data_IF_942678974328
#
_entry.id   IF_942678974328
#
_cell.length_a   1.000
_cell.length_b   1.000
_cell.length_c   1.000
_cell.angle_alpha   90.00
_cell.angle_beta   90.00
_cell.angle_gamma   90.00
#
_symmetry.space_group_name_H-M   'P 1'
#
loop_
_entity.id
_entity.type
_entity.pdbx_description
1 polymer ?
#
# COMPACT_ATOMS: atom_id res chain seq x y z
N UNK A 1 -27.76 -14.77 -36.50
CA UNK A 1 -26.54 -15.05 -36.37
C UNK A 1 -26.07 -13.23 -35.55
N UNK A 2 -26.87 -12.91 -35.03
CA UNK A 2 -26.33 -11.47 -34.06
C UNK A 2 -26.48 -11.64 -32.57
N UNK A 3 -27.35 -13.14 -32.32
CA UNK A 3 -27.01 -13.31 -30.86
C UNK A 3 -25.46 -14.24 -30.53
N UNK A 4 -25.39 -15.34 -31.25
CA UNK A 4 -24.23 -15.37 -31.37
C UNK A 4 -22.76 -14.75 -30.60
N UNK A 5 -23.03 -13.46 -31.37
CA UNK A 5 -21.73 -12.47 -31.15
C UNK A 5 -22.00 -11.47 -30.15
N UNK A 6 -23.22 -11.01 -30.19
CA UNK A 6 -22.99 -10.73 -28.50
C UNK A 6 -22.93 -11.12 -27.22
N UNK A 7 -22.69 -12.69 -27.56
CA UNK A 7 -22.48 -13.59 -26.04
C UNK A 7 -20.91 -14.30 -26.48
N UNK A 8 -20.57 -13.57 -27.32
CA UNK A 8 -19.07 -13.97 -27.48
C UNK A 8 -18.65 -13.02 -27.24
N UNK A 9 -18.77 -11.66 -27.70
CA UNK A 9 -18.47 -10.34 -26.78
C UNK A 9 -18.92 -10.30 -25.00
N UNK A 10 -19.12 -10.60 -24.54
CA UNK A 10 -19.61 -10.59 -23.33
C UNK A 10 -19.13 -11.58 -22.40
N UNK A 11 -18.86 -12.51 -23.24
CA UNK A 11 -17.80 -13.94 -22.37
C UNK A 11 -16.80 -13.30 -23.14
N UNK A 12 -16.13 -12.94 -23.74
CA UNK A 12 -14.54 -12.40 -24.16
C UNK A 12 -14.37 -11.35 -23.47
N UNK A 13 -15.08 -10.51 -23.17
CA UNK A 13 -14.88 -9.19 -21.95
C UNK A 13 -14.89 -9.43 -20.44
N UNK A 14 -15.62 -11.08 -20.33
CA UNK A 14 -15.31 -11.83 -18.61
C UNK A 14 -14.65 -11.87 -18.79
N UNK A 15 -13.57 -12.69 -19.89
CA UNK A 15 -12.11 -14.07 -20.03
C UNK A 15 -10.69 -13.46 -20.21
N UNK A 16 -10.79 -11.81 -21.02
CA UNK A 16 -10.12 -11.42 -21.34
C UNK A 16 -9.96 -10.19 -20.54
N UNK A 17 -8.94 -10.21 -19.50
CA UNK A 17 -8.93 -9.19 -18.33
C UNK A 17 -10.07 -8.38 -17.97
N UNK A 18 -10.42 -8.56 -16.31
CA UNK A 18 -11.41 -8.24 -15.54
C UNK A 18 -12.01 -6.69 -16.15
N UNK A 19 -13.05 -6.74 -16.09
CA UNK A 19 -14.60 -5.31 -16.07
C UNK A 19 -13.25 -4.24 -16.01
N UNK A 20 -12.83 -3.41 -16.70
CA UNK A 20 -12.29 -2.09 -16.30
C UNK A 20 -13.23 -1.28 -15.88
N UNK A 21 -13.79 -1.83 -14.71
CA UNK A 21 -14.43 -0.62 -13.83
C UNK A 21 -13.50 0.03 -13.61
N UNK A 22 -14.16 1.52 -13.40
CA UNK A 22 -12.81 2.40 -13.59
C UNK A 22 -12.35 2.28 -11.87
N UNK A 23 -11.09 2.22 -11.99
CA UNK A 23 -10.12 1.65 -11.01
C UNK A 23 -11.12 1.19 -9.66
N UNK A 24 -11.46 0.19 -9.34
CA UNK A 24 -11.91 -0.01 -8.05
C UNK A 24 -10.27 -0.29 -6.76
N UNK A 25 -10.33 0.08 -5.73
CA UNK A 25 -9.03 0.08 -4.78
C UNK A 25 -9.74 -0.35 -3.41
N UNK A 26 -9.00 -1.38 -2.54
CA UNK A 26 -9.40 -1.21 -1.64
C UNK A 26 -9.47 -0.08 -0.18
N UNK A 27 -10.10 0.17 0.45
CA UNK A 27 -9.86 1.01 1.31
C UNK A 27 -8.41 1.68 2.27
N UNK A 28 -8.19 3.09 1.67
CA UNK A 28 -6.84 3.48 2.15
C UNK A 28 -7.10 3.27 3.75
N UNK A 29 -5.94 2.86 4.86
CA UNK A 29 -5.68 3.03 6.08
C UNK A 29 -5.42 4.20 5.99
N UNK A 30 -6.25 4.73 7.11
CA UNK A 30 -6.26 6.39 7.95
C UNK A 30 -4.29 6.45 8.71
N UNK A 31 -4.47 7.49 8.40
CA UNK A 31 -3.16 7.81 9.09
C UNK A 31 -3.34 8.09 10.17
N UNK A 32 -1.98 8.36 11.62
CA UNK A 32 -1.86 8.54 12.78
C UNK A 32 -2.09 10.17 12.75
N UNK A 33 -3.10 10.19 13.51
CA UNK A 33 -3.09 11.86 13.78
C UNK A 33 -2.82 12.22 15.57
N UNK A 34 -2.17 11.01 16.25
CA UNK A 34 -1.83 11.32 17.74
C UNK A 34 -0.41 11.15 18.10
N UNK A 35 0.60 11.57 19.02
CA UNK A 35 1.94 11.49 19.08
C UNK A 35 2.38 10.33 18.97
N UNK A 36 2.80 10.13 17.51
CA UNK A 36 3.46 8.69 17.61
C UNK A 36 2.71 7.88 17.25
N UNK A 37 1.60 8.12 16.84
CA UNK A 37 0.71 7.29 16.60
C UNK A 37 0.76 6.37 15.03
N UNK A 38 0.62 5.08 15.35
CA UNK A 38 1.27 4.41 13.32
C UNK A 38 -0.12 4.41 12.85
N UNK A 39 0.42 4.75 11.35
CA UNK A 39 -1.24 4.36 10.39
C UNK A 39 -1.71 3.24 10.74
N UNK A 40 -2.63 3.07 9.72
CA UNK A 40 -3.53 1.79 10.01
C UNK A 40 -3.11 1.32 8.72
N UNK A 41 -3.49 -0.20 8.49
CA UNK A 41 -2.99 -0.64 7.15
C UNK A 41 -4.76 -0.54 5.77
N UNK A 42 -4.10 -0.41 5.24
CA UNK A 42 -4.93 -0.37 3.96
C UNK A 42 -5.62 -1.51 3.63
N UNK A 43 -6.91 -1.94 3.22
CA UNK A 43 -7.80 -3.24 3.10
C UNK A 43 -6.64 -3.78 1.76
N UNK A 44 -7.49 -5.24 2.11
CA UNK A 44 -7.19 -6.13 0.59
C UNK A 44 -8.33 -5.58 -0.06
N UNK A 45 -8.14 -5.94 -1.54
CA UNK A 45 -9.11 -5.51 -2.85
C UNK A 45 -10.07 -6.04 -2.88
N UNK A 46 -11.13 -5.82 -3.10
CA UNK A 46 -12.47 -6.98 -3.56
C UNK A 46 -12.33 -7.40 -4.94
N UNK A 47 -12.79 -8.51 -5.38
CA UNK A 47 -12.81 -9.03 -6.57
C UNK A 47 -12.89 -8.01 -7.67
N UNK A 48 -11.70 -8.08 -8.59
CA UNK A 48 -11.08 -7.25 -9.64
C UNK A 48 -10.66 -5.67 -9.03
N UNK A 49 -10.40 -5.60 -7.64
CA UNK A 49 -9.57 -4.39 -6.70
C UNK A 49 -8.20 -4.53 -6.95
N UNK A 50 -7.86 -3.08 -6.64
CA UNK A 50 -6.31 -3.15 -5.94
C UNK A 50 -6.32 -3.08 -4.85
N UNK A 51 -5.40 -2.98 -4.16
CA UNK A 51 -5.16 -3.20 -2.36
C UNK A 51 -4.90 -1.17 -1.91
N UNK A 52 -5.86 -1.26 -1.50
CA UNK A 52 -5.48 -0.29 -0.18
C UNK A 52 -4.49 0.39 0.50
N UNK A 53 -3.87 1.53 0.36
CA UNK A 53 -2.71 2.15 0.68
C UNK A 53 -2.98 2.29 2.26
N UNK A 54 -1.72 1.77 2.63
CA UNK A 54 -1.21 2.05 4.31
C UNK A 54 -1.28 3.50 4.40
N UNK A 55 -1.68 3.95 5.67
CA UNK A 55 -1.43 5.03 6.43
C UNK A 55 0.14 5.65 6.83
N UNK A 56 0.16 6.93 6.58
CA UNK A 56 1.33 7.58 7.31
C UNK A 56 1.10 7.66 8.87
N UNK A 57 2.44 6.59 9.36
CA UNK A 57 2.31 7.24 10.96
C UNK A 57 2.23 8.69 11.36
N UNK A 58 2.11 9.12 12.61
CA UNK A 58 1.97 10.66 13.06
C UNK A 58 3.33 11.04 13.38
N UNK A 59 4.18 12.35 13.37
CA UNK A 59 5.54 12.62 14.27
C UNK A 59 5.32 12.34 15.45
N UNK A 60 6.49 12.16 16.02
CA UNK A 60 6.75 11.80 17.37
C UNK A 60 7.75 12.86 18.23
N UNK A 61 7.04 13.55 19.05
CA UNK A 61 7.34 14.65 19.79
C UNK A 61 8.42 14.09 21.42
N UNK A 62 9.12 13.59 21.38
CA UNK A 62 9.83 13.09 23.06
C UNK A 62 9.80 11.93 22.87
N UNK A 63 9.04 10.97 21.89
CA UNK A 63 8.46 9.84 21.18
C UNK A 63 8.94 9.50 19.91
N UNK A 64 9.53 7.98 19.96
CA UNK A 64 9.55 7.37 18.46
C UNK A 64 8.10 7.91 17.88
N UNK A 65 8.54 8.43 16.56
CA UNK A 65 7.50 8.42 15.54
C UNK A 65 6.90 7.08 15.06
N UNK A 66 5.61 7.47 14.29
CA UNK A 66 4.67 6.04 14.54
C UNK A 66 4.71 5.03 13.03
N UNK A 67 4.70 4.37 13.08
CA UNK A 67 5.34 3.26 11.84
C UNK A 67 3.82 3.83 10.94
N UNK A 68 4.43 3.36 9.69
CA UNK A 68 3.78 3.35 8.34
C UNK A 68 2.80 1.99 8.46
N UNK A 69 1.44 2.39 7.88
CA UNK A 69 0.32 0.84 8.23
C UNK A 69 0.62 0.23 6.33
N UNK A 70 0.93 -0.98 6.83
CA UNK A 70 0.76 -1.61 5.60
C UNK A 70 -0.40 -1.16 4.15
N UNK A 71 0.44 -1.54 3.31
CA UNK A 71 -0.45 -1.73 1.68
C UNK A 71 -1.38 -2.74 1.98
N UNK A 72 -2.32 -2.79 1.23
CA UNK A 72 -3.39 -4.18 1.41
C UNK A 72 -3.20 -4.90 0.29
N UNK A 73 -3.12 -6.31 -0.03
CA UNK A 73 -3.31 -7.28 -1.02
C UNK A 73 -4.13 -6.84 -2.06
N UNK A 74 -3.86 -7.32 -3.52
CA UNK A 74 -4.57 -6.59 -4.51
C UNK A 74 -5.45 -8.14 -4.57
N UNK A 75 -7.30 -7.79 -4.54
CA UNK A 75 -8.19 -8.89 -5.26
C UNK A 75 -7.86 -9.62 -6.20
N UNK A 76 -8.92 -10.77 -6.10
CA UNK A 76 -8.67 -11.57 -7.43
C UNK A 76 -9.05 -11.25 -8.30
N UNK A 77 -7.94 -11.87 -9.38
CA UNK A 77 -7.99 -11.05 -10.95
C UNK A 77 -6.39 -10.75 -10.63
N UNK A 78 -6.25 -9.49 -11.91
CA UNK A 78 -5.23 -9.23 -12.50
C UNK A 78 -5.31 -7.83 -11.85
N UNK A 79 -4.38 -7.86 -10.38
CA UNK A 79 -4.69 -6.34 -9.80
C UNK A 79 -3.56 -6.35 -8.51
N UNK A 80 -2.95 -4.99 -8.12
CA UNK A 80 -2.17 -4.45 -8.20
C UNK A 80 -2.09 -4.16 -6.01
N UNK A 81 -1.18 -4.53 -5.32
CA UNK A 81 -1.59 -4.44 -4.49
C UNK A 81 -0.86 -2.94 -4.00
N UNK A 82 -1.32 -2.31 -2.73
CA UNK A 82 -1.41 -0.97 -2.17
C UNK A 82 0.24 -0.89 -1.78
N UNK A 83 0.66 0.19 -1.92
CA UNK A 83 1.62 1.32 -1.34
C UNK A 83 1.70 0.79 0.32
N UNK A 84 3.10 1.16 0.40
CA UNK A 84 2.99 0.95 2.27
C UNK A 84 3.01 2.18 2.73
N UNK A 85 2.50 2.99 3.78
CA UNK A 85 2.50 3.88 4.60
C UNK A 85 3.82 4.42 4.75
N UNK A 86 3.85 5.64 4.57
CA UNK A 86 5.80 6.34 5.36
C UNK A 86 5.39 6.11 7.00
N UNK A 87 6.76 6.10 7.45
CA UNK A 87 6.97 6.20 9.45
C UNK A 87 6.96 7.71 9.58
N UNK A 88 6.45 8.24 10.56
CA UNK A 88 5.91 9.49 11.14
C UNK A 88 7.73 10.06 11.33
N UNK A 89 8.29 11.46 10.81
CA UNK A 89 9.75 11.56 11.94
C UNK A 89 9.35 11.87 13.43
N UNK A 90 10.81 11.60 14.05
CA UNK A 90 10.56 12.14 15.46
C UNK A 90 12.03 13.50 15.77
N UNK A 91 11.75 14.25 16.37
CA UNK A 91 12.61 15.14 16.60
C UNK A 91 13.93 14.96 17.88
N UNK A 92 13.96 13.50 18.39
CA UNK A 92 14.79 13.40 19.47
C UNK A 92 14.58 12.15 19.91
N UNK A 93 13.88 11.01 18.91
CA UNK A 93 14.22 9.30 19.43
C UNK A 93 14.47 9.03 17.50
N UNK A 94 14.13 7.75 17.24
CA UNK A 94 14.04 6.82 16.10
C UNK A 94 12.49 7.52 15.84
N UNK A 95 12.58 7.33 14.22
CA UNK A 95 11.88 7.80 13.28
C UNK A 95 11.20 6.49 12.87
N UNK A 96 9.71 6.25 12.81
CA UNK A 96 9.09 5.03 12.78
C UNK A 96 9.38 4.47 11.31
N UNK A 97 9.08 3.44 11.26
CA UNK A 97 9.24 2.38 10.07
C UNK A 97 8.43 2.67 9.30
N UNK A 98 8.65 2.34 7.99
CA UNK A 98 7.62 2.34 6.77
C UNK A 98 6.94 1.58 6.54
N UNK A 99 5.74 1.48 6.40
CA UNK A 99 4.76 0.25 5.96
C UNK A 99 5.35 -0.87 5.10
N UNK A 100 5.01 -2.04 4.77
CA UNK A 100 5.09 -2.64 3.50
C UNK A 100 4.30 -2.34 2.72
N UNK A 101 4.59 -2.49 1.36
CA UNK A 101 3.67 -2.79 0.81
C UNK A 101 3.22 -4.16 0.20
N UNK A 102 1.71 -4.00 -0.55
CA UNK A 102 0.63 -5.29 -0.60
C UNK A 102 0.95 -6.10 -1.36
N UNK A 103 1.03 -7.23 -1.91
CA UNK A 103 1.08 -8.18 -2.49
C UNK A 103 0.63 -7.91 -3.77
N UNK A 104 0.28 -8.50 -5.05
CA UNK A 104 -0.40 -8.30 -6.00
C UNK A 104 -1.28 -9.65 -6.20
N UNK A 105 -2.37 -9.47 -7.21
CA UNK A 105 -3.04 -10.50 -7.67
C UNK A 105 -2.69 -11.15 -9.14
N UNK A 106 -2.73 -12.31 -9.66
CA UNK A 106 -2.25 -12.37 -10.87
C UNK A 106 -0.80 -11.77 -11.84
N UNK A 107 -1.76 -11.01 -13.09
CA UNK A 107 -0.35 -10.22 -13.57
C UNK A 107 -0.22 -8.71 -13.08
N UNK A 108 -0.90 -8.45 -11.91
CA UNK A 108 -0.86 -6.95 -11.17
C UNK A 108 0.46 -6.58 -10.82
N UNK A 109 0.82 -5.61 -10.24
CA UNK A 109 2.40 -4.71 -9.51
C UNK A 109 2.13 -4.99 -7.83
N UNK A 110 3.44 -5.37 -7.55
CA UNK A 110 3.47 -5.57 -5.83
C UNK A 110 3.52 -3.92 -5.47
N UNK A 111 2.82 -3.39 -4.52
CA UNK A 111 2.69 -2.14 -4.09
C UNK A 111 4.13 -1.97 -4.12
N UNK A 112 4.85 -0.65 -3.53
CA UNK A 112 5.70 -0.04 -3.21
C UNK A 112 5.79 -0.05 -1.66
N UNK A 113 6.85 0.06 -0.68
CA UNK A 113 7.51 -0.28 0.68
C UNK A 113 6.87 1.61 0.68
N UNK A 114 6.66 1.87 2.22
CA UNK A 114 6.86 3.08 2.73
C UNK A 114 8.34 3.33 3.22
N UNK A 115 8.71 4.53 2.97
CA UNK A 115 9.90 5.48 3.45
C UNK A 115 9.83 5.03 5.09
N UNK A 116 10.75 5.02 5.92
CA UNK A 116 10.76 5.17 6.99
C UNK A 116 11.07 7.16 7.47
N UNK A 117 10.79 7.48 8.54
CA UNK A 117 10.71 8.56 8.91
C UNK A 117 11.86 9.20 9.85
N UNK A 118 12.27 10.19 9.88
CA UNK A 118 13.67 10.82 10.03
C UNK A 118 13.95 10.99 11.83
N UNK A 119 14.58 10.60 11.88
CA UNK A 119 14.95 10.57 13.77
C UNK A 119 16.57 10.22 13.82
N UNK A 120 16.43 9.89 15.32
CA UNK A 120 17.76 9.62 16.07
C UNK A 120 17.59 8.01 16.63
N UNK A 121 17.84 6.77 15.47
CA UNK A 121 18.04 7.30 14.14
C UNK A 121 16.93 6.93 12.91
N UNK A 122 17.25 7.46 12.10
CA UNK A 122 16.27 7.15 11.04
C UNK A 122 15.28 5.98 11.12
N UNK A 123 14.40 5.73 10.62
CA UNK A 123 13.23 4.81 10.53
C UNK A 123 13.53 3.77 9.76
N UNK A 124 13.19 2.56 9.94
CA UNK A 124 13.58 1.63 8.97
C UNK A 124 12.44 1.59 7.46
N UNK A 125 13.16 1.40 6.39
CA UNK A 125 12.50 0.75 5.27
C UNK A 125 10.69 0.17 5.37
N UNK A 126 10.15 0.44 4.83
CA UNK A 126 9.04 -0.69 4.00
C UNK A 126 9.84 -1.65 3.29
N UNK A 127 9.25 -3.21 3.06
CA UNK A 127 9.84 -3.87 1.96
C UNK A 127 8.24 -3.74 1.11
N UNK A 128 9.02 -3.55 -0.66
CA UNK A 128 7.68 -3.69 -1.43
C UNK A 128 7.18 -5.08 -1.50
N UNK A 129 6.01 -5.35 -1.90
CA UNK A 129 5.17 -5.94 -2.26
C UNK A 129 5.61 -7.08 -3.73
N UNK A 130 5.45 -8.22 -3.36
CA UNK A 130 5.71 -9.27 -4.39
C UNK A 130 4.52 -9.34 -5.72
N UNK A 131 5.04 -9.74 -6.66
CA UNK A 131 6.42 -9.27 -7.57
C UNK A 131 6.52 -7.72 -8.04
N UNK A 132 7.86 -7.39 -8.03
CA UNK A 132 8.55 -5.93 -8.11
C UNK A 132 7.92 -4.59 -7.51
N UNK A 133 7.42 -4.96 -6.41
CA UNK A 133 7.38 -3.75 -5.37
C UNK A 133 8.69 -3.22 -4.69
N UNK A 134 9.43 -2.05 -5.47
CA UNK A 134 10.31 -1.51 -4.57
C UNK A 134 10.20 -0.86 -3.22
N UNK A 135 10.61 -1.74 -2.22
CA UNK A 135 11.28 -1.25 -0.73
C UNK A 135 11.15 0.32 -0.94
N UNK A 136 10.78 0.92 0.19
CA UNK A 136 11.11 2.18 0.66
C UNK A 136 12.83 2.71 1.03
N UNK A 137 12.59 3.66 1.50
CA UNK A 137 13.95 3.96 1.39
C UNK A 137 14.05 4.09 3.38
N UNK A 138 14.98 4.12 3.56
CA UNK A 138 15.50 4.42 5.72
C UNK A 138 15.14 6.15 5.21
N UNK A 139 14.72 6.50 6.85
CA UNK A 139 14.70 7.63 7.27
C UNK A 139 16.51 8.13 7.68
N UNK A 140 15.88 9.74 7.09
CA UNK A 140 17.39 10.37 7.76
C UNK A 140 17.33 10.10 9.39
N UNK A 141 18.44 9.90 9.08
CA UNK A 141 19.52 10.20 11.31
C UNK A 141 19.64 11.38 11.14
N UNK A 142 18.83 12.18 11.66
CA UNK A 142 19.04 13.66 12.48
C UNK A 142 20.50 13.77 13.32
N UNK A 143 21.13 14.92 13.52
CA UNK A 143 22.34 15.20 14.08
C UNK A 143 22.34 15.34 15.51
#
# INVERSE_FOLDING_TARGET
MAVIFQVVLLISLAGIGGVVVEGCSGAAGADGTSNGQAGLAGTAGGPGCDGGRGGAGFPGTNVPGGAGGAGGAGGSGNTAGGAGGHGGSSNTLTGGAGGAGGIRSGTGTGGHGGNGGDGHPGGAPGAGGAPNGLPGSAGNTLP
#
